data_IF_182702908210
#
_entry.id   IF_182702908210
#
_cell.length_a   1.000
_cell.length_b   1.000
_cell.length_c   1.000
_cell.angle_alpha   90.00
_cell.angle_beta   90.00
_cell.angle_gamma   90.00
#
_symmetry.space_group_name_H-M   'P 1'
#
loop_
_entity.id
_entity.type
_entity.pdbx_description
1 polymer ?
2 non-polymer ?
3 non-polymer ?
4 water ?
#
# COMPACT_ATOMS: atom_id res chain seq x y z
N UNK A 1 -0.96 8.45 22.96
CA UNK A 1 -1.66 7.69 21.89
C UNK A 1 -0.99 7.91 20.54
N UNK A 2 -0.79 6.83 19.80
CA UNK A 2 -0.32 6.94 18.42
C UNK A 2 -1.48 7.40 17.53
N UNK A 3 -1.16 8.22 16.53
CA UNK A 3 -2.17 8.79 15.64
C UNK A 3 -2.75 7.76 14.68
N UNK A 4 -4.08 7.72 14.64
CA UNK A 4 -4.79 6.83 13.75
C UNK A 4 -5.15 7.58 12.47
N UNK A 5 -4.92 6.93 11.34
CA UNK A 5 -5.22 7.53 10.04
C UNK A 5 -6.38 6.82 9.38
N UNK A 6 -6.98 7.48 8.39
CA UNK A 6 -8.24 7.03 7.81
C UNK A 6 -8.10 6.92 6.30
N UNK A 7 -7.88 5.70 5.79
CA UNK A 7 -7.74 5.51 4.35
C UNK A 7 -8.97 5.92 3.57
N UNK A 8 -8.74 6.57 2.43
CA UNK A 8 -9.82 6.91 1.51
C UNK A 8 -10.29 5.64 0.78
N UNK A 9 -11.39 5.73 0.01
CA UNK A 9 -12.07 4.51 -0.44
C UNK A 9 -11.25 3.45 -1.17
N UNK A 10 -10.43 3.84 -2.14
CA UNK A 10 -9.67 2.83 -2.87
C UNK A 10 -8.65 2.16 -1.95
N UNK A 11 -7.88 2.94 -1.20
CA UNK A 11 -6.90 2.33 -0.31
C UNK A 11 -7.58 1.42 0.70
N UNK A 12 -8.69 1.88 1.27
CA UNK A 12 -9.42 1.06 2.24
C UNK A 12 -9.83 -0.27 1.62
N UNK A 13 -10.30 -0.21 0.38
CA UNK A 13 -10.76 -1.40 -0.32
C UNK A 13 -9.63 -2.42 -0.44
N UNK A 14 -8.44 -1.94 -0.81
CA UNK A 14 -7.30 -2.83 -0.98
C UNK A 14 -6.89 -3.44 0.35
N UNK A 15 -6.92 -2.63 1.41
CA UNK A 15 -6.53 -3.11 2.73
C UNK A 15 -7.51 -4.17 3.22
N UNK A 16 -8.80 -3.95 2.99
CA UNK A 16 -9.80 -4.91 3.42
C UNK A 16 -9.73 -6.20 2.60
N UNK A 17 -9.34 -6.09 1.33
CA UNK A 17 -9.18 -7.28 0.51
C UNK A 17 -8.02 -8.12 1.04
N UNK A 18 -7.10 -7.47 1.75
CA UNK A 18 -5.96 -8.16 2.35
C UNK A 18 -6.26 -8.63 3.77
N UNK A 19 -7.46 -8.34 4.25
CA UNK A 19 -7.88 -8.88 5.54
C UNK A 19 -8.10 -7.85 6.63
N UNK A 20 -7.93 -6.57 6.30
CA UNK A 20 -8.18 -5.52 7.28
C UNK A 20 -9.65 -5.50 7.66
N UNK A 21 -9.94 -5.14 8.91
CA UNK A 21 -11.30 -5.24 9.44
C UNK A 21 -11.87 -3.92 9.95
N UNK A 22 -11.04 -2.89 10.05
CA UNK A 22 -11.48 -1.60 10.58
C UNK A 22 -11.31 -0.47 9.57
N UNK A 23 -11.62 0.75 9.99
CA UNK A 23 -11.59 1.91 9.09
C UNK A 23 -10.48 2.91 9.41
N UNK A 24 -9.93 2.82 10.62
CA UNK A 24 -8.77 3.64 10.97
C UNK A 24 -7.64 2.74 11.46
N UNK A 25 -6.41 3.21 11.30
CA UNK A 25 -5.22 2.38 11.48
C UNK A 25 -4.06 3.26 11.93
N UNK A 26 -3.06 2.67 12.57
CA UNK A 26 -1.78 3.34 12.71
C UNK A 26 -1.06 3.20 11.38
N UNK A 27 -0.08 4.05 11.12
CA UNK A 27 0.68 3.92 9.88
C UNK A 27 1.33 2.54 9.81
N UNK A 28 1.77 2.02 10.96
CA UNK A 28 2.36 0.69 11.02
C UNK A 28 1.38 -0.36 10.51
N UNK A 29 0.12 -0.25 10.91
CA UNK A 29 -0.91 -1.18 10.46
C UNK A 29 -1.21 -1.03 8.97
N UNK A 30 -1.26 0.21 8.48
CA UNK A 30 -1.49 0.44 7.05
C UNK A 30 -0.41 -0.26 6.23
N UNK A 31 0.84 -0.09 6.65
CA UNK A 31 1.98 -0.66 5.93
C UNK A 31 1.95 -2.19 6.01
N UNK A 32 1.56 -2.72 7.17
CA UNK A 32 1.46 -4.17 7.31
C UNK A 32 0.45 -4.75 6.32
N UNK A 33 -0.75 -4.17 6.28
CA UNK A 33 -1.78 -4.70 5.41
C UNK A 33 -1.44 -4.52 3.93
N UNK A 34 -0.75 -3.43 3.61
CA UNK A 34 -0.29 -3.24 2.23
C UNK A 34 0.76 -4.28 1.85
N UNK A 35 1.64 -4.61 2.78
CA UNK A 35 2.62 -5.66 2.54
C UNK A 35 1.95 -7.00 2.30
N UNK A 36 0.87 -7.27 3.03
CA UNK A 36 0.13 -8.51 2.84
C UNK A 36 -0.55 -8.53 1.47
N UNK A 37 -1.11 -7.40 1.06
CA UNK A 37 -1.75 -7.30 -0.25
C UNK A 37 -0.73 -7.56 -1.37
N UNK A 38 0.42 -6.91 -1.28
CA UNK A 38 1.46 -7.05 -2.29
C UNK A 38 1.92 -8.49 -2.42
N UNK A 39 2.10 -9.15 -1.28
CA UNK A 39 2.49 -10.56 -1.27
C UNK A 39 1.37 -11.44 -1.83
N UNK A 40 0.14 -11.17 -1.42
CA UNK A 40 -1.00 -11.97 -1.86
C UNK A 40 -1.20 -11.87 -3.38
N UNK A 41 -0.95 -10.69 -3.93
CA UNK A 41 -1.12 -10.46 -5.36
C UNK A 41 0.13 -10.85 -6.14
N UNK A 42 1.18 -11.24 -5.42
CA UNK A 42 2.45 -11.62 -6.03
C UNK A 42 3.02 -10.52 -6.91
N UNK A 43 3.12 -9.32 -6.35
CA UNK A 43 3.58 -8.17 -7.12
C UNK A 43 5.09 -7.97 -7.05
N UNK A 44 5.76 -8.69 -6.17
CA UNK A 44 7.22 -8.57 -6.08
C UNK A 44 7.89 -9.08 -7.34
N UNK A 45 8.94 -8.38 -7.76
CA UNK A 45 9.77 -8.86 -8.85
C UNK A 45 10.46 -10.15 -8.42
N UNK A 46 10.54 -11.11 -9.33
CA UNK A 46 11.08 -12.42 -9.01
C UNK A 46 12.59 -12.39 -8.77
N UNK A 47 13.28 -11.49 -9.46
CA UNK A 47 14.74 -11.43 -9.38
C UNK A 47 15.20 -10.36 -8.40
N UNK A 48 14.68 -9.15 -8.55
CA UNK A 48 15.03 -8.07 -7.64
C UNK A 48 13.88 -7.84 -6.67
N UNK A 49 13.98 -8.49 -5.52
CA UNK A 49 12.84 -8.65 -4.63
C UNK A 49 12.42 -7.38 -3.91
N UNK A 50 13.19 -6.30 -4.07
CA UNK A 50 12.82 -5.03 -3.46
C UNK A 50 11.85 -4.25 -4.34
N UNK A 51 11.67 -4.72 -5.58
CA UNK A 51 10.82 -4.04 -6.54
C UNK A 51 9.40 -4.58 -6.52
N UNK A 52 8.44 -3.67 -6.44
CA UNK A 52 7.03 -4.03 -6.51
C UNK A 52 6.45 -3.57 -7.85
N UNK A 53 5.84 -4.50 -8.58
CA UNK A 53 5.25 -4.20 -9.88
C UNK A 53 3.78 -3.83 -9.75
N UNK A 54 3.43 -2.63 -10.21
CA UNK A 54 2.06 -2.15 -10.07
C UNK A 54 1.37 -1.96 -11.42
N UNK A 55 2.08 -2.20 -12.51
CA UNK A 55 1.58 -1.84 -13.83
C UNK A 55 0.41 -2.72 -14.28
N UNK A 56 0.19 -3.82 -13.57
CA UNK A 56 -0.89 -4.74 -13.91
C UNK A 56 -1.95 -4.82 -12.80
N UNK A 57 -1.86 -3.93 -11.82
CA UNK A 57 -2.69 -4.03 -10.61
C UNK A 57 -3.28 -2.68 -10.24
N UNK A 58 -4.47 -2.67 -9.61
CA UNK A 58 -5.06 -1.39 -9.20
C UNK A 58 -4.19 -0.57 -8.24
N UNK A 59 -3.20 -1.21 -7.61
CA UNK A 59 -2.27 -0.48 -6.77
C UNK A 59 -1.54 0.58 -7.59
N UNK A 60 -1.38 0.31 -8.89
CA UNK A 60 -0.76 1.29 -9.76
C UNK A 60 -1.51 2.61 -9.83
N UNK A 61 -2.83 2.54 -9.96
CA UNK A 61 -3.65 3.75 -9.97
C UNK A 61 -3.64 4.41 -8.61
N UNK A 62 -3.71 3.60 -7.56
CA UNK A 62 -3.76 4.10 -6.19
C UNK A 62 -2.54 4.95 -5.84
N UNK A 63 -1.36 4.42 -6.16
CA UNK A 63 -0.11 5.09 -5.81
C UNK A 63 0.33 6.05 -6.92
N UNK A 64 -0.15 5.82 -8.13
CA UNK A 64 0.20 6.68 -9.24
C UNK A 64 1.57 6.37 -9.82
N UNK A 65 1.95 5.10 -9.80
CA UNK A 65 3.23 4.67 -10.34
C UNK A 65 3.10 3.33 -11.04
N UNK A 66 4.12 2.99 -11.83
CA UNK A 66 4.17 1.68 -12.48
C UNK A 66 4.91 0.68 -11.61
N UNK A 67 6.00 1.12 -10.99
CA UNK A 67 6.66 0.30 -9.98
C UNK A 67 7.36 1.15 -8.93
N UNK A 68 7.57 0.57 -7.75
CA UNK A 68 8.33 1.25 -6.71
C UNK A 68 9.19 0.26 -5.94
N UNK A 69 10.14 0.80 -5.19
CA UNK A 69 11.02 -0.02 -4.38
C UNK A 69 10.63 0.05 -2.91
N UNK A 70 10.65 -1.09 -2.23
CA UNK A 70 10.27 -1.15 -0.82
C UNK A 70 11.31 -0.48 0.06
N UNK A 71 12.45 -0.12 -0.52
CA UNK A 71 13.49 0.56 0.23
C UNK A 71 13.32 2.08 0.18
N UNK A 72 12.36 2.54 -0.60
CA UNK A 72 12.09 3.97 -0.70
C UNK A 72 10.97 4.37 0.25
N UNK A 73 11.29 4.45 1.54
CA UNK A 73 10.27 4.58 2.57
C UNK A 73 9.57 5.93 2.56
N UNK A 74 10.30 7.00 2.28
CA UNK A 74 9.67 8.31 2.23
C UNK A 74 8.67 8.38 1.06
N UNK A 75 9.03 7.75 -0.05
CA UNK A 75 8.16 7.69 -1.22
C UNK A 75 6.88 6.91 -0.91
N UNK A 76 7.02 5.80 -0.20
CA UNK A 76 5.87 4.97 0.14
C UNK A 76 4.93 5.69 1.11
N UNK A 77 5.50 6.40 2.08
CA UNK A 77 4.68 7.20 2.98
C UNK A 77 3.95 8.30 2.23
N UNK A 78 4.61 8.91 1.25
CA UNK A 78 3.98 9.97 0.48
C UNK A 78 2.81 9.42 -0.33
N UNK A 79 3.00 8.24 -0.93
CA UNK A 79 1.95 7.64 -1.74
C UNK A 79 0.75 7.25 -0.89
N UNK A 80 1.00 6.80 0.34
CA UNK A 80 -0.08 6.48 1.26
C UNK A 80 -0.80 7.75 1.74
N UNK A 81 -0.04 8.80 2.02
CA UNK A 81 -0.61 10.04 2.55
C UNK A 81 -1.60 10.70 1.60
N UNK A 82 -1.41 10.50 0.30
CA UNK A 82 -2.32 11.05 -0.69
C UNK A 82 -3.65 10.33 -0.61
N UNK A 83 -3.67 9.22 0.11
CA UNK A 83 -4.86 8.38 0.19
C UNK A 83 -5.36 8.24 1.62
N UNK A 84 -5.21 9.32 2.39
CA UNK A 84 -5.77 9.40 3.74
C UNK A 84 -6.68 10.62 3.81
N UNK A 85 -7.72 10.52 4.63
CA UNK A 85 -8.59 11.67 4.89
C UNK A 85 -7.84 12.71 5.70
N UNK A 86 -7.99 13.98 5.33
CA UNK A 86 -7.46 15.07 6.14
C UNK A 86 -8.58 15.96 6.67
X LIG B 1 5.42 -2.87 3.17
X LIG B 1 6.58 -4.00 4.77
X LIG B 1 7.52 -3.88 3.56
X LIG B 1 6.61 -3.21 2.59
X LIG B 1 5.39 -3.37 4.48
X LIG B 1 4.43 -2.14 2.56
X LIG B 1 6.87 -2.90 1.27
X LIG B 1 5.93 -2.15 0.57
X LIG B 1 4.74 -1.72 1.23
X LIG B 1 7.89 0.66 4.87
X LIG B 1 7.79 2.20 4.24
X LIG B 1 8.26 -0.46 4.06
X LIG B 1 8.34 -1.73 4.66
X LIG B 1 8.73 -2.95 3.86
X LIG B 1 7.97 -5.26 3.06
X LIG B 1 8.06 -1.87 6.02
X LIG B 1 7.69 -0.77 6.80
X LIG B 1 7.60 0.48 6.24
X LIG B 1 8.36 -6.19 4.21
X LIG B 1 8.81 -7.49 3.67
X LIG B 1 9.88 -7.47 2.65
X LIG B 1 9.49 -6.52 1.51
X LIG B 1 9.12 -5.14 2.05
X LIG B 1 6.81 -4.57 5.85
X LIG B 1 3.74 -0.66 0.45
X LIG B 1 8.14 -8.61 3.94
X LIG B 1 8.42 -9.66 3.34
X LIG B 1 7.06 -8.51 4.97
X LIG C 1 13.36 7.54 0.12
X LIG C 1 13.68 8.95 -0.17
X LIG C 1 12.04 7.22 -0.45
X LIG C 1 13.34 7.34 1.59
X LIG C 1 14.39 6.67 -0.48
#
# INVERSE_FOLDING_TARGET
>A
MEKLVQPTPLLLSLLKSAGAQKETFTMKEVLYHLGQYIMAKQLYDEKQQHIVHCSNDPLGELFGVQEFSVKEHRRIYAMISRNLVS
>B hetero
1 20Q C9 C2 C3 C8 N1 C7 C4 C5 C6 C13 CL1 C12 C11 C10 C31 C16 C15 C14 C32 N33 C34 C35 C36 O2 CL6 C33 O33 C37
>C hetero
1 SO4 S O1 O2 O3 O4
#
